data_IF_162095954307
#
_entry.id   IF_162095954307
#
_cell.length_a   1.000
_cell.length_b   1.000
_cell.length_c   1.000
_cell.angle_alpha   90.00
_cell.angle_beta   90.00
_cell.angle_gamma   90.00
#
_symmetry.space_group_name_H-M   'P 1'
#
loop_
_entity.id
_entity.type
_entity.pdbx_description
1 polymer ?
#
# COMPACT_ATOMS: atom_id res chain seq x y z
N UNK A 1 -15.40 2.74 14.87
CA UNK A 1 -14.90 2.34 13.69
C UNK A 1 -15.71 2.59 12.33
N UNK A 2 -14.85 3.07 11.53
CA UNK A 2 -15.50 2.80 10.31
C UNK A 2 -15.88 1.57 9.49
N UNK A 3 -16.84 1.08 9.30
CA UNK A 3 -17.21 0.04 8.13
C UNK A 3 -16.48 0.55 6.74
N UNK A 4 -15.98 -0.59 6.05
CA UNK A 4 -15.92 -1.00 4.67
C UNK A 4 -16.72 -0.97 4.17
N UNK A 5 -16.96 0.32 2.32
CA UNK A 5 -17.93 0.28 2.14
C UNK A 5 -17.40 -0.20 0.73
N UNK A 6 -18.81 -1.21 0.32
CA UNK A 6 -18.56 -2.00 -0.93
C UNK A 6 -19.04 -2.11 -1.85
N UNK A 7 -18.72 -2.31 -3.23
CA UNK A 7 -19.97 -1.87 -4.30
C UNK A 7 -18.76 -3.19 -5.55
N UNK A 8 -19.86 -3.52 -6.56
CA UNK A 8 -18.96 -4.23 -7.51
C UNK A 8 -18.64 -3.87 -7.92
N UNK A 9 -17.06 -4.57 -8.49
CA UNK A 9 -15.76 -3.89 -9.51
C UNK A 9 -16.29 -3.46 -10.85
N UNK A 10 -17.78 -4.03 -11.47
CA UNK A 10 -18.21 -3.48 -12.82
C UNK A 10 -18.39 -2.06 -12.58
N UNK A 11 -19.34 -1.93 -11.51
CA UNK A 11 -20.09 -0.37 -11.12
C UNK A 11 -18.77 0.77 -10.68
N UNK A 12 -17.98 0.38 -9.81
CA UNK A 12 -16.62 0.87 -9.81
C UNK A 12 -15.72 1.35 -11.32
N UNK A 13 -15.67 0.42 -11.70
CA UNK A 13 -14.54 0.52 -13.00
C UNK A 13 -15.14 1.40 -14.06
N UNK A 14 -16.42 1.31 -14.36
CA UNK A 14 -17.52 2.22 -14.91
C UNK A 14 -17.28 3.98 -14.54
N UNK A 15 -16.46 4.04 -13.65
CA UNK A 15 -16.37 5.63 -12.79
C UNK A 15 -14.63 5.69 -12.70
N UNK A 16 -13.90 5.21 -12.85
CA UNK A 16 -12.12 5.06 -12.65
C UNK A 16 -11.93 5.12 -13.81
N UNK A 17 -10.18 5.84 -13.83
CA UNK A 17 -9.26 6.62 -14.73
C UNK A 17 -9.38 5.00 -15.31
N UNK A 18 -9.14 4.81 -17.05
CA UNK A 18 -8.96 3.92 -17.45
C UNK A 18 -7.46 3.69 -17.90
N UNK A 19 -6.30 4.23 -17.56
CA UNK A 19 -5.08 4.25 -18.13
C UNK A 19 -4.81 5.37 -16.78
N UNK A 20 -3.07 5.36 -16.66
CA UNK A 20 -2.17 5.70 -15.78
C UNK A 20 -1.76 5.80 -14.74
N UNK A 21 -0.93 6.81 -13.65
CA UNK A 21 -0.57 6.39 -12.60
C UNK A 21 -2.08 7.31 -11.26
N UNK A 22 -2.76 6.39 -10.89
CA UNK A 22 -3.83 6.89 -10.26
C UNK A 22 -3.90 6.63 -8.52
N UNK A 23 -3.65 6.48 -7.31
CA UNK A 23 -4.20 6.39 -5.91
C UNK A 23 -5.62 6.38 -5.92
N UNK A 24 -6.01 4.99 -6.04
CA UNK A 24 -7.61 4.04 -5.74
C UNK A 24 -7.46 3.83 -4.51
N UNK A 25 -8.09 4.87 -3.75
CA UNK A 25 -8.72 4.20 -2.37
C UNK A 25 -9.87 4.46 -1.93
N UNK A 26 -10.54 3.51 -0.94
CA UNK A 26 -11.36 3.88 -0.18
C UNK A 26 -10.90 4.79 1.23
N UNK A 27 -11.46 6.04 0.81
CA UNK A 27 -11.48 7.12 2.05
C UNK A 27 -12.55 8.02 2.55
N UNK A 28 -12.40 8.81 4.08
CA UNK A 28 -13.39 9.86 4.16
C UNK A 28 -12.59 10.69 4.60
N UNK A 29 -13.11 11.94 4.52
CA UNK A 29 -12.65 12.93 5.49
C UNK A 29 -11.24 12.99 6.02
N UNK A 30 -10.95 11.94 7.12
CA UNK A 30 -9.92 11.54 8.28
C UNK A 30 -8.94 10.51 7.74
N UNK A 31 -9.48 9.87 7.19
CA UNK A 31 -9.11 8.41 7.08
C UNK A 31 -9.00 7.68 5.67
N UNK A 32 -7.55 7.21 5.25
CA UNK A 32 -7.78 6.06 3.93
C UNK A 32 -7.49 4.55 4.23
N UNK A 33 -7.99 3.70 3.31
CA UNK A 33 -7.59 2.71 3.83
C UNK A 33 -6.70 2.10 2.83
N UNK A 34 -5.74 1.29 3.49
CA UNK A 34 -4.26 0.67 3.09
C UNK A 34 -4.80 -0.77 3.53
N UNK A 35 -3.96 -1.92 2.22
CA UNK A 35 -4.29 -3.25 2.35
C UNK A 35 -2.98 -3.89 2.69
N UNK A 36 -2.80 -4.65 3.51
CA UNK A 36 -1.48 -5.36 3.68
C UNK A 36 -1.91 -7.37 3.69
N UNK A 37 -1.29 -8.24 3.54
CA UNK A 37 -1.32 -9.77 3.34
C UNK A 37 -0.24 -10.09 4.94
N UNK A 38 -0.44 -11.14 5.41
CA UNK A 38 0.46 -11.72 6.60
C UNK A 38 -0.07 -13.44 6.79
N UNK A 39 0.68 -13.77 7.44
CA UNK A 39 0.31 -14.90 7.67
C UNK A 39 -0.82 -14.83 8.94
N UNK A 40 -1.33 -15.81 9.46
CA UNK A 40 -2.67 -15.76 10.16
C UNK A 40 -2.10 -15.31 11.99
N UNK A 41 -0.87 -15.91 12.30
CA UNK A 41 -0.28 -15.43 13.54
C UNK A 41 -0.44 -13.09 13.59
N UNK A 42 0.34 -12.78 12.47
CA UNK A 42 0.23 -11.39 12.35
C UNK A 42 -1.11 -10.78 12.07
N UNK A 43 -1.62 -11.47 11.41
CA UNK A 43 -3.21 -11.09 10.25
C UNK A 43 -4.01 -10.56 11.95
N UNK A 44 -4.18 -12.11 12.33
CA UNK A 44 -5.63 -11.69 13.47
C UNK A 44 -4.75 -11.00 14.85
N UNK A 45 -3.70 -11.57 15.08
CA UNK A 45 -3.16 -10.22 16.19
C UNK A 45 -3.72 -8.84 16.08
N UNK A 46 -3.25 -8.29 14.72
CA UNK A 46 -3.36 -7.03 14.48
C UNK A 46 -5.04 -6.51 14.35
N UNK A 47 -5.35 -7.77 13.09
CA UNK A 47 -7.26 -7.54 13.86
C UNK A 47 -8.16 -7.23 14.94
N UNK A 48 -7.47 -8.03 15.69
CA UNK A 48 -7.61 -7.96 17.15
C UNK A 48 -7.22 -6.81 18.50
N UNK A 49 -6.25 -6.49 18.11
CA UNK A 49 -5.46 -5.43 19.20
C UNK A 49 -5.38 -4.25 18.19
N UNK A 50 -5.63 -3.89 16.98
CA UNK A 50 -5.38 -3.21 16.47
C UNK A 50 -4.14 -1.78 16.11
N UNK A 51 -2.71 -3.21 16.71
CA UNK A 51 -1.33 -2.46 16.23
C UNK A 51 -0.78 -3.79 15.56
N UNK A 52 0.50 -4.06 15.19
CA UNK A 52 1.02 -4.97 14.95
C UNK A 52 1.64 -5.35 16.17
N UNK A 53 2.01 -6.54 16.76
CA UNK A 53 2.51 -7.59 17.61
C UNK A 53 4.11 -7.85 16.99
N UNK A 54 4.79 -8.53 18.18
CA UNK A 54 6.42 -9.01 17.88
C UNK A 54 6.37 -9.86 16.65
N UNK A 55 5.15 -10.28 16.33
CA UNK A 55 5.38 -11.22 14.89
C UNK A 55 5.56 -10.20 13.63
N UNK A 56 5.15 -9.17 14.09
CA UNK A 56 5.49 -7.79 12.54
C UNK A 56 7.44 -7.49 12.45
N UNK A 57 8.17 -7.74 11.23
CA UNK A 57 9.37 -7.32 11.18
C UNK A 57 9.51 -6.02 11.18
N UNK A 58 10.06 -5.19 11.85
CA UNK A 58 10.46 -3.80 11.55
C UNK A 58 12.06 -3.70 10.69
N UNK A 59 12.47 -4.34 10.26
CA UNK A 59 14.07 -4.52 9.97
C UNK A 59 13.84 -4.68 8.51
N UNK A 60 12.69 -5.11 8.12
CA UNK A 60 12.56 -5.01 6.43
C UNK A 60 11.73 -3.87 6.30
N UNK A 61 11.26 -3.30 4.79
CA UNK A 61 10.76 -2.83 4.41
C UNK A 61 9.16 -3.63 4.26
N UNK A 62 8.19 -3.19 4.45
CA UNK A 62 6.59 -3.25 4.75
C UNK A 62 6.17 -2.76 3.50
N UNK A 63 5.24 -3.40 2.77
CA UNK A 63 4.47 -2.57 1.27
C UNK A 63 2.80 -2.39 1.88
N UNK A 64 2.58 -0.95 2.20
CA UNK A 64 1.11 -1.13 2.39
C UNK A 64 0.70 -0.56 0.81
N UNK A 65 -0.77 -0.60 0.36
CA UNK A 65 -1.59 -0.39 -1.04
C UNK A 65 -3.20 -0.10 -0.60
N UNK A 66 -3.37 1.19 -1.17
CA UNK A 66 -4.47 1.86 -1.05
C UNK A 66 -5.65 1.16 -2.09
N UNK A 67 -5.10 0.48 -2.91
CA UNK A 67 -5.55 -0.57 -4.26
C UNK A 67 -5.72 -1.90 -3.50
N UNK A 68 -7.39 -2.18 -3.40
CA UNK A 68 -7.72 -3.58 -3.37
C UNK A 68 -7.35 -4.28 -3.93
N UNK A 69 -7.17 -4.35 -4.99
CA UNK A 69 -7.13 -5.92 -6.09
C UNK A 69 -5.63 -6.16 -6.27
N UNK A 70 -4.41 -4.91 -6.44
CA UNK A 70 -3.50 -4.83 -6.49
C UNK A 70 -3.26 -5.90 -5.20
N UNK A 71 -3.82 -5.97 -4.06
CA UNK A 71 -3.67 -6.04 -2.73
C UNK A 71 -3.78 -7.98 -3.35
N UNK A 72 -5.09 -8.21 -3.63
CA UNK A 72 -5.25 -9.25 -4.07
C UNK A 72 -4.64 -10.00 -5.13
N UNK A 73 -4.38 -9.57 -5.89
CA UNK A 73 -3.47 -9.60 -6.91
C UNK A 73 -1.84 -10.31 -6.14
N UNK A 74 -1.25 -9.58 -5.36
CA UNK A 74 0.02 -9.94 -4.86
C UNK A 74 -0.15 -10.91 -3.55
N UNK A 75 -1.30 -11.50 -3.14
CA UNK A 75 -1.56 -12.44 -2.03
C UNK A 75 -1.93 -13.34 -2.68
N UNK A 76 -2.36 -13.78 -3.96
CA UNK A 76 -3.23 -14.82 -4.52
C UNK A 76 -4.21 -14.81 -4.17
N UNK A 77 -5.44 -13.85 -3.82
CA UNK A 77 -6.67 -13.80 -2.95
C UNK A 77 -6.53 -14.40 -2.05
N UNK A 78 -5.59 -14.53 -0.98
CA UNK A 78 -5.28 -14.81 0.29
C UNK A 78 -4.88 -16.63 0.35
N UNK A 79 -4.47 -17.33 -1.06
CA UNK A 79 -3.94 -18.22 -1.21
C UNK A 79 -2.56 -18.41 -0.83
N UNK A 80 -1.58 -17.66 -1.14
CA UNK A 80 -0.21 -17.43 -0.97
C UNK A 80 0.11 -17.72 0.55
N UNK A 81 1.32 -18.87 0.79
CA UNK A 81 1.67 -19.05 1.52
C UNK A 81 1.99 -17.81 2.46
N UNK A 82 2.17 -17.17 3.44
CA UNK A 82 2.33 -16.41 4.59
C UNK A 82 1.08 -15.20 4.35
N UNK A 83 0.44 -15.23 3.92
CA UNK A 83 -0.36 -13.96 3.34
C UNK A 83 -1.66 -14.19 2.89
N UNK A 84 -2.17 -15.25 3.87
CA UNK A 84 -3.12 -15.87 4.08
C UNK A 84 -4.49 -14.78 4.69
N UNK A 85 -4.15 -13.66 5.77
CA UNK A 85 -5.11 -12.27 6.25
C UNK A 85 -4.56 -11.41 5.80
N UNK A 86 -5.56 -10.75 4.75
CA UNK A 86 -5.37 -9.77 4.29
C UNK A 86 -6.47 -8.63 5.38
N UNK A 87 -5.37 -7.55 6.24
CA UNK A 87 -5.78 -6.36 6.72
C UNK A 87 -6.28 -5.19 5.56
N UNK A 88 -7.49 -4.59 6.15
CA UNK A 88 -8.23 -3.01 5.56
C UNK A 88 -7.22 -2.55 7.04
N UNK A 89 -6.48 -1.57 6.89
CA UNK A 89 -6.16 -0.71 7.86
C UNK A 89 -6.79 0.68 7.31
N UNK A 90 -7.10 1.11 8.56
CA UNK A 90 -7.66 2.74 8.62
C UNK A 90 -6.27 3.69 8.75
N UNK A 91 -6.21 4.24 8.11
CA UNK A 91 -4.85 4.63 8.35
C UNK A 91 -5.29 6.68 8.26
N UNK A 92 -4.85 7.16 9.71
CA UNK A 92 -5.24 8.95 9.13
C UNK A 92 -4.66 9.13 7.73
N UNK A 93 -5.44 10.11 7.56
CA UNK A 93 -5.43 10.97 5.77
C UNK A 93 -4.16 11.87 6.05
N UNK A 94 -4.01 12.72 6.86
CA UNK A 94 -2.30 13.24 7.33
C UNK A 94 -1.51 12.35 7.56
N UNK A 95 -1.62 10.83 7.92
CA UNK A 95 -0.33 9.79 8.14
C UNK A 95 -0.29 9.55 6.63
N UNK A 96 -0.85 9.20 6.13
CA UNK A 96 -0.74 8.94 4.41
C UNK A 96 -0.19 9.66 3.60
N UNK A 97 -0.73 11.07 3.65
CA UNK A 97 -0.23 12.31 3.00
C UNK A 97 1.11 12.68 2.92
N UNK A 98 1.72 12.26 4.71
CA UNK A 98 3.15 12.45 5.03
C UNK A 98 3.67 11.53 4.61
N UNK A 99 3.31 10.25 4.52
CA UNK A 99 4.12 9.37 3.73
C UNK A 99 4.46 9.59 2.43
N UNK A 100 3.38 10.32 1.53
CA UNK A 100 3.45 10.06 0.33
C UNK A 100 4.62 11.51 0.26
N UNK A 101 3.92 12.35 0.86
CA UNK A 101 5.57 13.27 0.74
C UNK A 101 6.70 12.84 1.04
N UNK A 102 7.18 12.01 1.37
CA UNK A 102 8.25 11.80 2.01
C UNK A 102 8.64 10.65 1.26
N UNK A 103 8.02 9.86 0.12
CA UNK A 103 7.93 8.91 -0.74
C UNK A 103 9.22 9.35 -1.87
N UNK A 104 10.18 8.16 -1.96
CA UNK A 104 11.65 8.43 -3.43
C UNK A 104 10.86 7.11 -3.88
N UNK A 105 10.47 7.98 -5.46
CA UNK A 105 10.52 6.80 -6.16
C UNK A 105 11.95 5.59 -6.48
N UNK A 106 10.97 4.17 -6.65
CA UNK A 106 11.72 2.95 -6.72
C UNK A 106 12.64 2.19 -7.36
N UNK A 107 12.52 3.50 -8.89
CA UNK A 107 13.12 3.35 -9.91
C UNK A 107 13.88 4.89 -10.25
N UNK A 108 14.85 5.01 -11.12
CA UNK A 108 15.55 6.25 -11.65
C UNK A 108 14.53 6.70 -12.44
N UNK A 109 13.71 7.88 -12.47
CA UNK A 109 13.09 8.38 -13.61
C UNK A 109 14.11 10.22 -14.06
N UNK A 110 14.68 10.10 -14.86
CA UNK A 110 15.23 11.29 -15.56
C UNK A 110 14.42 12.74 -15.39
N UNK A 111 12.75 12.50 -15.29
CA UNK A 111 12.12 13.43 -15.15
C UNK A 111 11.95 14.40 -13.69
N UNK A 112 12.39 13.56 -13.04
CA UNK A 112 12.16 13.88 -11.51
C UNK A 112 14.05 14.12 -10.97
N UNK A 113 15.04 13.66 -11.61
CA UNK A 113 16.03 13.65 -11.32
C UNK A 113 17.06 13.63 -12.49
N UNK A 114 18.38 14.50 -12.57
CA UNK A 114 18.94 14.99 -13.36
C UNK A 114 20.21 13.83 -13.38
N UNK A 115 20.52 13.35 -12.69
CA UNK A 115 21.17 12.36 -12.28
C UNK A 115 20.96 11.24 -11.62
N UNK A 116 21.50 9.88 -11.69
CA UNK A 116 21.30 8.41 -10.77
C UNK A 116 21.66 8.68 -9.74
N UNK A 117 23.12 9.59 -9.61
CA UNK A 117 23.39 9.52 -8.15
C UNK A 117 22.90 10.28 -7.01
N UNK A 118 21.77 11.07 -7.36
CA UNK A 118 20.94 11.86 -6.66
C UNK A 118 19.87 11.52 -6.16
N UNK A 119 19.29 10.55 -7.06
CA UNK A 119 18.24 9.46 -6.66
C UNK A 119 18.36 8.39 -5.61
N UNK A 120 20.65 8.14 -5.84
CA UNK A 120 20.20 7.02 -4.80
C UNK A 120 20.53 7.51 -3.70
N UNK A 121 21.23 9.08 -3.44
CA UNK A 121 21.12 9.64 -2.09
C UNK A 121 20.14 9.86 -1.48
N UNK A 122 18.48 10.41 -2.15
CA UNK A 122 17.42 9.90 -1.54
C UNK A 122 17.12 8.68 -1.42
N UNK A 123 17.19 7.77 -1.98
CA UNK A 123 17.42 6.35 -1.87
C UNK A 123 17.62 6.34 -0.94
N UNK A 124 18.70 6.33 0.08
CA UNK A 124 19.45 5.97 1.03
C UNK A 124 18.94 6.92 2.30
N UNK A 125 18.50 7.84 1.81
CA UNK A 125 18.17 8.78 3.29
C UNK A 125 16.44 8.54 3.48
N UNK A 126 15.75 8.35 2.67
CA UNK A 126 14.20 8.35 2.75
C UNK A 126 13.91 6.77 3.26
N UNK A 127 13.03 6.78 4.18
CA UNK A 127 12.26 5.74 4.87
C UNK A 127 11.39 5.49 4.05
N UNK A 128 10.85 6.21 3.14
CA UNK A 128 9.32 5.91 2.33
C UNK A 128 9.68 5.55 0.61
N UNK A 129 9.37 4.35 0.26
CA UNK A 129 9.86 4.10 -1.53
C UNK A 129 8.06 4.16 -1.66
N UNK A 130 8.25 4.94 -3.42
CA UNK A 130 7.33 4.70 -4.21
C UNK A 130 7.42 3.46 -5.46
N UNK A 131 6.26 3.02 -5.76
CA UNK A 131 6.50 2.16 -6.65
C UNK A 131 5.02 2.43 -7.57
N UNK A 132 4.86 1.97 -8.68
CA UNK A 132 3.72 2.27 -9.43
C UNK A 132 3.94 0.90 -10.28
N UNK A 133 2.55 0.25 -10.48
CA UNK A 133 2.83 -1.16 -10.68
C UNK A 133 1.29 -1.30 -11.45
N UNK A 134 0.75 -2.13 -12.49
CA UNK A 134 0.04 -2.57 -13.37
C UNK A 134 -1.26 -2.83 -12.13
N UNK A 135 -2.48 -2.10 -12.12
CA UNK A 135 -3.49 -2.35 -11.48
C UNK A 135 -4.07 -3.96 -11.89
N UNK A 136 -4.90 -4.23 -11.41
CA UNK A 136 -5.45 -5.64 -11.95
C UNK A 136 -7.21 -5.52 -11.83
N UNK A 137 -7.59 -6.28 -12.52
CA UNK A 137 -9.27 -6.89 -12.49
C UNK A 137 -9.41 -7.99 -11.36
N UNK A 138 -10.66 -8.48 -11.21
CA UNK A 138 -10.51 -9.09 -10.18
C UNK A 138 -10.04 -11.32 -10.69
N UNK A 139 -10.06 -11.07 -12.19
CA UNK A 139 -9.51 -12.06 -12.53
C UNK A 139 -7.89 -12.18 -12.27
N UNK A 140 -7.25 -11.07 -11.92
CA UNK A 140 -5.90 -11.07 -12.06
C UNK A 140 -5.27 -10.34 -13.51
N UNK A 141 -5.96 -10.04 -14.40
CA UNK A 141 -5.60 -9.49 -15.30
C UNK A 141 -4.80 -7.99 -15.18
N UNK A 142 -3.85 -7.51 -15.68
CA UNK A 142 -3.50 -6.14 -16.02
C UNK A 142 -4.03 -5.09 -16.67
N UNK A 143 -4.25 -4.26 -16.35
CA UNK A 143 -5.18 -2.79 -16.32
C UNK A 143 -3.72 -1.93 -17.17
N UNK A 144 -4.72 -0.98 -18.13
CA UNK A 144 -3.71 0.01 -18.15
C UNK A 144 -3.29 1.21 -17.37
N UNK A 145 -4.32 1.03 -16.23
CA UNK A 145 -3.86 2.23 -15.39
C UNK A 145 -3.19 1.59 -14.15
N UNK A 146 -2.40 1.95 -13.23
CA UNK A 146 -1.02 1.88 -12.65
C UNK A 146 -1.54 2.03 -11.10
N UNK A 147 -1.59 1.25 -10.35
CA UNK A 147 -1.23 1.27 -8.95
C UNK A 147 -0.38 1.31 -7.99
N UNK A 148 -0.58 2.53 -6.80
CA UNK A 148 0.65 2.86 -6.12
C UNK A 148 0.63 1.43 -4.86
N UNK A 149 1.76 1.58 -4.74
CA UNK A 149 2.75 0.52 -3.42
C UNK A 149 3.23 1.80 -2.27
N UNK A 150 3.30 1.82 -1.22
CA UNK A 150 4.08 2.32 -0.86
C UNK A 150 5.12 1.61 0.21
N UNK A 151 6.83 1.25 0.13
CA UNK A 151 7.46 0.62 1.32
C UNK A 151 7.67 1.42 1.93
N UNK A 152 7.68 1.06 3.67
CA UNK A 152 7.70 1.84 4.56
C UNK A 152 9.10 1.18 5.56
N UNK A 153 10.32 1.83 5.98
CA UNK A 153 10.69 0.92 6.70
C UNK A 153 11.20 2.22 8.48
N UNK A 154 12.26 2.14 9.00
CA UNK A 154 12.64 2.84 9.78
C UNK A 154 12.05 3.45 10.75
N UNK A 155 11.76 4.35 11.10
CA UNK A 155 10.61 5.24 12.16
C UNK A 155 9.50 5.46 11.60
N UNK A 156 9.22 5.58 10.43
CA UNK A 156 7.74 5.44 9.65
C UNK A 156 7.54 3.92 9.80
N UNK A 157 8.24 3.25 9.44
CA UNK A 157 7.43 1.75 9.77
C UNK A 157 7.00 1.56 11.08
N UNK A 158 8.35 2.07 11.86
CA UNK A 158 7.48 1.84 13.84
C UNK A 158 6.33 2.49 14.03
N UNK A 159 6.47 3.90 13.91
CA UNK A 159 4.89 4.42 13.90
C UNK A 159 3.98 4.14 12.84
N UNK A 160 3.76 3.42 11.88
CA UNK A 160 2.48 2.70 11.47
C UNK A 160 2.18 1.44 11.96
N UNK A 161 3.21 0.74 12.62
CA UNK A 161 2.91 -0.49 13.60
C UNK A 161 2.10 -0.20 14.71
N UNK A 162 2.42 1.39 14.80
CA UNK A 162 1.48 1.27 16.38
C UNK A 162 0.13 2.59 16.12
N UNK A 163 0.03 2.95 14.92
CA UNK A 163 -0.66 4.08 14.47
C UNK A 163 -2.55 3.28 14.64
#
# INVERSE_FOLDING_TARGET
MSQLRVESFTAQAARWPRAGRHILAQFDAENVVVYQAYRPQIGHFAAAHGYFGTGFSLDRMSWIKPNFLWMMYRCGWAAKPGQEVVLAVWLARATFDAILAAAVPSSWDRTRYAEREAWQADVGQSDVRLQWDPDHGPGGEPLDRRAIQLGLRGPVLADYARA
#
